data_IF_043217456718
#
_entry.id   IF_043217456718
#
_cell.length_a   1.000
_cell.length_b   1.000
_cell.length_c   1.000
_cell.angle_alpha   90.00
_cell.angle_beta   90.00
_cell.angle_gamma   90.00
#
_symmetry.space_group_name_H-M   'P 1'
#
loop_
_entity.id
_entity.type
_entity.pdbx_description
1 polymer ?
#
# COMPACT_ATOMS: atom_id res chain seq x y z
N UNK A 1 -27.53 7.84 -35.36
CA UNK A 1 -28.26 8.20 -34.26
C UNK A 1 -27.63 8.54 -32.90
N UNK A 2 -26.90 9.44 -32.44
CA UNK A 2 -26.42 10.32 -31.23
C UNK A 2 -27.06 9.96 -30.76
N UNK A 3 -26.71 9.20 -29.38
CA UNK A 3 -27.19 9.25 -28.24
C UNK A 3 -26.88 9.89 -27.52
N UNK A 4 -27.89 11.47 -27.36
CA UNK A 4 -27.60 12.52 -26.33
C UNK A 4 -28.01 12.43 -24.71
N UNK A 5 -26.22 12.05 -23.97
CA UNK A 5 -26.88 11.93 -22.39
C UNK A 5 -27.26 13.21 -21.79
N UNK A 6 -28.45 12.52 -21.62
CA UNK A 6 -28.94 13.68 -20.38
C UNK A 6 -28.64 13.47 -18.64
N UNK A 7 -28.33 14.24 -18.21
CA UNK A 7 -27.41 14.34 -16.90
C UNK A 7 -28.70 14.13 -15.74
N UNK A 8 -29.04 13.05 -15.53
CA UNK A 8 -29.84 12.99 -14.27
C UNK A 8 -29.80 13.93 -13.20
N UNK A 9 -30.70 14.70 -13.08
CA UNK A 9 -31.09 15.42 -11.95
C UNK A 9 -30.83 14.91 -10.88
N UNK A 10 -29.95 15.21 -9.77
CA UNK A 10 -29.22 14.89 -8.96
C UNK A 10 -30.55 15.41 -7.92
N UNK A 11 -31.37 14.48 -7.29
CA UNK A 11 -32.31 14.98 -6.27
C UNK A 11 -31.56 15.61 -4.73
N UNK A 12 -31.13 16.58 -4.91
CA UNK A 12 -30.65 17.07 -3.54
C UNK A 12 -31.19 16.33 -2.18
N UNK A 13 -30.99 15.69 -1.77
CA UNK A 13 -31.52 14.70 -0.84
C UNK A 13 -30.67 16.11 0.84
N UNK A 14 -32.00 16.82 1.15
CA UNK A 14 -32.13 17.73 2.31
C UNK A 14 -31.23 16.38 3.39
N UNK A 15 -29.68 17.49 3.94
CA UNK A 15 -29.16 16.92 4.99
C UNK A 15 -29.50 17.35 6.25
N UNK A 16 -29.84 15.88 6.65
CA UNK A 16 -29.99 16.17 8.38
C UNK A 16 -29.69 15.75 9.26
N UNK A 17 -29.46 16.79 10.37
CA UNK A 17 -28.74 16.25 11.69
C UNK A 17 -29.30 15.31 12.52
N UNK A 18 -28.49 13.79 12.71
CA UNK A 18 -29.15 12.93 13.80
C UNK A 18 -28.20 12.72 14.65
N UNK A 19 -29.08 12.17 15.74
CA UNK A 19 -28.25 11.43 16.46
C UNK A 19 -28.40 9.87 16.12
N UNK A 20 -27.22 9.17 16.80
CA UNK A 20 -27.30 8.05 17.07
C UNK A 20 -26.11 7.44 17.62
N UNK A 21 -26.35 5.95 18.40
CA UNK A 21 -25.19 5.16 18.77
C UNK A 21 -24.72 4.32 18.11
N UNK A 22 -23.14 4.45 18.06
CA UNK A 22 -21.79 3.94 17.00
C UNK A 22 -21.70 2.03 17.62
N UNK A 23 -22.57 1.57 17.20
CA UNK A 23 -22.45 -0.40 17.29
C UNK A 23 -21.30 -1.24 16.72
N UNK A 24 -20.54 -0.54 15.28
CA UNK A 24 -19.27 -1.32 15.42
C UNK A 24 -18.47 -0.23 14.47
N UNK A 25 -17.19 -0.80 14.50
CA UNK A 25 -16.49 -0.45 13.18
C UNK A 25 -16.40 -1.38 11.54
N UNK A 26 -16.70 -0.81 10.73
CA UNK A 26 -16.50 -1.79 9.11
C UNK A 26 -14.37 -1.80 9.27
N UNK A 27 -14.57 -2.90 7.92
CA UNK A 27 -13.16 -2.62 7.62
C UNK A 27 -12.17 -1.50 6.82
N UNK A 28 -12.82 -0.08 7.08
CA UNK A 28 -12.69 1.16 6.46
C UNK A 28 -12.85 1.54 7.43
N UNK A 29 -12.98 1.55 8.97
CA UNK A 29 -12.35 2.64 9.86
C UNK A 29 -13.89 3.39 10.35
N UNK A 30 -14.82 2.67 9.42
CA UNK A 30 -16.32 3.79 9.74
C UNK A 30 -16.91 2.98 11.04
N UNK A 31 -17.41 3.92 11.60
CA UNK A 31 -18.68 3.89 12.80
C UNK A 31 -19.75 3.66 11.91
N UNK A 32 -20.45 2.36 12.29
CA UNK A 32 -21.54 1.75 11.76
C UNK A 32 -22.39 2.07 12.47
N UNK A 33 -23.61 3.11 12.75
CA UNK A 33 -24.80 3.72 13.19
C UNK A 33 -25.79 2.72 12.77
N UNK A 34 -26.46 1.88 13.09
CA UNK A 34 -27.49 0.99 12.67
C UNK A 34 -28.91 1.94 13.04
N UNK A 35 -29.87 1.96 12.06
CA UNK A 35 -31.26 2.76 12.44
C UNK A 35 -31.80 2.50 13.90
N UNK A 36 -32.58 2.80 14.33
CA UNK A 36 -33.28 3.10 15.83
C UNK A 36 -34.77 2.59 15.06
N UNK A 37 -35.34 2.71 13.71
CA UNK A 37 -36.22 2.19 13.24
C UNK A 37 -36.27 1.39 12.22
N UNK A 38 -37.44 0.38 12.16
CA UNK A 38 -37.24 -0.39 11.35
C UNK A 38 -37.52 0.17 9.80
N UNK A 39 -36.49 -0.06 8.91
CA UNK A 39 -36.82 0.76 7.30
C UNK A 39 -35.44 1.68 7.24
N UNK A 40 -34.99 2.35 7.86
CA UNK A 40 -33.68 3.66 7.94
C UNK A 40 -32.68 2.70 7.70
N UNK A 41 -32.11 3.04 6.57
CA UNK A 41 -30.73 2.57 6.24
C UNK A 41 -29.12 2.73 7.26
N UNK A 42 -28.62 1.91 7.72
CA UNK A 42 -27.37 1.97 8.30
C UNK A 42 -26.42 3.17 7.79
N UNK A 43 -25.97 3.76 8.72
CA UNK A 43 -25.00 4.87 8.29
C UNK A 43 -23.45 4.44 8.73
N UNK A 44 -22.67 4.65 7.95
CA UNK A 44 -21.05 4.88 7.81
C UNK A 44 -20.81 6.29 8.19
N UNK A 45 -19.73 6.65 9.45
CA UNK A 45 -19.06 7.61 9.83
C UNK A 45 -17.87 7.89 10.12
N UNK A 46 -16.94 8.50 9.28
CA UNK A 46 -15.44 8.17 9.72
C UNK A 46 -15.14 9.21 11.37
N UNK A 47 -14.15 8.66 11.56
CA UNK A 47 -13.96 9.32 13.34
C UNK A 47 -14.58 8.88 14.59
N UNK A 48 -15.69 8.19 14.45
CA UNK A 48 -16.27 7.85 15.43
C UNK A 48 -16.06 6.15 16.49
N UNK A 49 -16.55 5.89 17.12
CA UNK A 49 -16.02 4.63 18.25
C UNK A 49 -17.12 4.23 18.44
N UNK A 50 -17.28 2.40 18.81
CA UNK A 50 -18.20 1.69 19.41
C UNK A 50 -18.31 2.41 20.56
N UNK A 51 -19.63 2.17 21.18
CA UNK A 51 -20.09 2.69 22.28
C UNK A 51 -20.74 3.88 22.18
N UNK A 52 -19.83 4.78 21.51
CA UNK A 52 -20.04 6.65 21.41
C UNK A 52 -21.71 6.76 20.97
N UNK A 53 -21.91 7.74 21.77
CA UNK A 53 -23.12 8.50 20.94
C UNK A 53 -23.13 9.72 20.43
N UNK A 54 -23.07 9.74 19.23
CA UNK A 54 -23.11 11.09 18.27
C UNK A 54 -23.95 11.37 17.81
N UNK A 55 -23.73 12.88 17.22
CA UNK A 55 -24.65 13.64 16.31
C UNK A 55 -24.13 13.68 14.56
N UNK A 56 -24.63 13.81 13.68
CA UNK A 56 -23.90 13.61 12.36
C UNK A 56 -25.04 13.77 11.18
N UNK A 57 -23.97 14.52 10.29
CA UNK A 57 -25.09 15.35 9.35
C UNK A 57 -25.31 14.12 7.90
N UNK A 58 -26.29 13.48 7.94
CA UNK A 58 -26.29 12.46 6.33
C UNK A 58 -25.58 13.20 5.16
N UNK A 59 -25.47 12.16 4.55
CA UNK A 59 -24.51 12.78 3.30
C UNK A 59 -24.39 11.59 2.30
N UNK A 60 -26.25 11.64 1.45
CA UNK A 60 -26.71 10.53 0.74
C UNK A 60 -27.24 9.71 1.74
N UNK A 61 -27.79 8.26 0.83
CA UNK A 61 -28.09 7.17 1.37
C UNK A 61 -27.54 6.23 2.63
N UNK A 62 -26.03 6.07 2.57
CA UNK A 62 -25.38 5.32 3.63
C UNK A 62 -24.38 6.28 4.40
N UNK A 63 -24.15 7.29 3.82
CA UNK A 63 -22.73 7.95 4.55
C UNK A 63 -23.28 9.46 5.65
N UNK A 64 -22.36 9.34 6.35
CA UNK A 64 -22.72 10.67 7.36
C UNK A 64 -21.17 11.17 7.77
N UNK A 65 -21.12 12.61 8.03
CA UNK A 65 -20.24 13.17 8.11
C UNK A 65 -20.54 13.65 9.87
N UNK A 66 -19.20 13.39 10.69
CA UNK A 66 -19.29 13.10 11.98
C UNK A 66 -19.26 15.32 12.50
N UNK A 67 -20.49 15.36 13.57
CA UNK A 67 -20.36 16.64 13.24
C UNK A 67 -19.71 17.23 15.04
N UNK A 68 -20.40 16.07 15.89
CA UNK A 68 -20.62 16.09 17.46
C UNK A 68 -19.93 14.62 18.12
N UNK A 69 -19.66 14.70 19.05
CA UNK A 69 -19.84 13.50 19.64
C UNK A 69 -20.13 14.23 20.92
N UNK A 70 -21.10 13.46 21.79
CA UNK A 70 -22.02 13.55 22.53
C UNK A 70 -21.67 13.00 23.79
N UNK A 71 -21.82 11.36 23.75
CA UNK A 71 -20.70 10.82 24.77
C UNK A 71 -19.76 9.73 24.18
N UNK A 72 -18.47 10.04 24.63
CA UNK A 72 -17.10 9.40 24.00
C UNK A 72 -16.95 8.20 24.15
N UNK A 73 -16.15 7.33 23.84
CA UNK A 73 -15.95 6.06 24.04
C UNK A 73 -14.85 6.12 25.20
N UNK A 74 -14.16 5.24 26.30
CA UNK A 74 -13.20 5.46 27.08
C UNK A 74 -11.95 4.73 26.02
N UNK A 75 -12.14 4.30 25.27
CA UNK A 75 -11.10 3.80 24.14
C UNK A 75 -10.60 5.29 23.53
N UNK A 76 -11.54 6.14 23.28
CA UNK A 76 -10.83 7.33 22.71
C UNK A 76 -9.78 8.34 23.34
N UNK A 77 -8.60 8.41 22.30
CA UNK A 77 -7.62 9.39 22.92
C UNK A 77 -7.19 10.89 21.88
N UNK A 78 -6.59 11.59 22.63
CA UNK A 78 -6.29 12.99 21.77
C UNK A 78 -5.84 12.64 20.84
N UNK A 79 -5.89 13.34 19.31
CA UNK A 79 -5.06 12.96 18.17
C UNK A 79 -3.64 13.81 18.28
N UNK A 80 -2.66 13.32 18.28
CA UNK A 80 -1.55 13.57 18.16
C UNK A 80 -1.12 14.91 17.06
N UNK A 81 -1.36 14.59 15.45
CA UNK A 81 -1.30 15.57 14.49
C UNK A 81 -2.34 16.66 14.58
N UNK A 82 -2.11 17.72 14.49
CA UNK A 82 -2.63 19.08 14.74
C UNK A 82 -3.73 18.83 13.03
N UNK A 83 -3.24 18.50 12.13
CA UNK A 83 -4.14 18.36 10.96
C UNK A 83 -4.99 16.97 10.84
N UNK A 84 -5.39 16.53 11.63
CA UNK A 84 -5.95 15.07 11.93
C UNK A 84 -7.13 15.11 11.59
N UNK A 85 -7.64 16.22 11.62
CA UNK A 85 -9.60 16.44 11.58
C UNK A 85 -9.94 16.99 10.31
N UNK A 86 -9.07 17.09 9.28
CA UNK A 86 -8.94 18.12 7.86
C UNK A 86 -8.28 16.58 6.83
N UNK A 87 -7.08 16.19 7.20
CA UNK A 87 -6.30 15.48 6.28
C UNK A 87 -6.70 14.25 5.89
N UNK A 88 -6.92 13.65 5.13
CA UNK A 88 -7.32 12.23 4.90
C UNK A 88 -6.24 10.96 4.68
N UNK A 89 -5.40 11.75 5.14
CA UNK A 89 -4.33 10.54 5.07
C UNK A 89 -4.45 9.70 6.64
N UNK A 90 -4.55 9.88 7.54
CA UNK A 90 -4.78 9.17 8.62
C UNK A 90 -6.18 8.77 9.17
N UNK A 91 -6.81 7.73 9.65
CA UNK A 91 -7.94 7.85 10.30
C UNK A 91 -8.11 7.13 11.39
N UNK A 92 -7.03 6.78 12.03
CA UNK A 92 -7.07 5.61 13.53
C UNK A 92 -6.44 6.56 14.54
N UNK A 93 -5.85 7.98 14.21
CA UNK A 93 -5.07 8.46 15.75
C UNK A 93 -5.87 8.65 16.46
N UNK A 94 -6.97 8.57 16.87
CA UNK A 94 -8.36 8.65 17.56
C UNK A 94 -8.37 7.83 18.71
N UNK A 95 -7.97 6.31 18.38
CA UNK A 95 -7.62 5.10 18.99
C UNK A 95 -6.41 4.84 19.03
N UNK A 96 -5.59 4.31 20.13
CA UNK A 96 -4.96 3.99 20.76
C UNK A 96 -4.77 2.53 20.20
N UNK A 97 -3.04 2.39 19.70
CA UNK A 97 -2.54 1.57 18.60
C UNK A 97 -2.86 -0.05 18.94
N UNK A 98 -2.92 -0.39 20.40
CA UNK A 98 -3.58 -1.86 20.65
C UNK A 98 -4.56 -2.67 20.13
N UNK A 99 -5.68 -1.45 20.34
CA UNK A 99 -7.18 -1.16 19.64
C UNK A 99 -6.84 -1.09 18.06
N UNK A 100 -5.76 -0.43 17.61
CA UNK A 100 -6.28 -0.28 16.08
C UNK A 100 -5.92 -1.84 15.32
N UNK A 101 -4.51 -2.14 15.96
CA UNK A 101 -4.13 -3.99 15.80
C UNK A 101 -4.98 -5.12 15.54
N UNK A 102 -5.74 -4.96 17.13
CA UNK A 102 -6.69 -5.80 17.57
C UNK A 102 -8.00 -5.62 16.68
N UNK A 103 -8.14 -4.23 15.95
CA UNK A 103 -9.61 -4.27 15.18
C UNK A 103 -9.35 -4.74 13.76
N UNK A 104 -7.65 -4.64 13.54
CA UNK A 104 -7.04 -5.14 12.04
C UNK A 104 -7.24 -6.60 11.89
N UNK A 105 -7.19 -6.97 12.90
CA UNK A 105 -7.01 -8.44 13.20
C UNK A 105 -8.19 -9.05 12.88
N UNK A 106 -9.30 -8.54 13.57
CA UNK A 106 -10.63 -8.54 13.78
C UNK A 106 -11.61 -8.71 12.45
N UNK A 107 -11.03 -7.99 11.51
CA UNK A 107 -11.78 -7.70 9.94
C UNK A 107 -11.49 -8.78 9.06
N UNK A 108 -10.21 -9.97 9.56
CA UNK A 108 -9.21 -10.54 8.94
C UNK A 108 -10.00 -11.89 9.50
N UNK A 109 -10.25 -11.93 10.37
CA UNK A 109 -11.25 -13.23 10.71
C UNK A 109 -12.43 -13.14 10.45
N UNK A 110 -12.97 -11.96 10.65
CA UNK A 110 -14.69 -12.21 9.76
C UNK A 110 -14.46 -11.88 8.21
N UNK A 111 -13.46 -11.73 7.26
CA UNK A 111 -13.50 -12.39 6.11
C UNK A 111 -13.26 -13.96 6.46
N UNK A 112 -12.04 -13.80 6.87
CA UNK A 112 -11.73 -15.55 6.38
C UNK A 112 -12.93 -16.51 6.99
N UNK A 113 -13.99 -16.32 7.66
CA UNK A 113 -14.88 -17.03 8.05
C UNK A 113 -15.92 -16.66 7.31
N UNK A 114 -16.20 -15.83 6.77
CA UNK A 114 -17.14 -15.34 5.49
C UNK A 114 -16.60 -15.99 4.48
N UNK A 115 -15.74 -16.07 3.75
CA UNK A 115 -14.78 -16.77 2.43
C UNK A 115 -15.10 -18.18 2.98
N UNK A 116 -14.98 -18.57 3.87
CA UNK A 116 -14.91 -20.01 4.51
C UNK A 116 -13.86 -20.55 4.82
N UNK A 117 -12.82 -19.96 4.79
CA UNK A 117 -11.22 -20.03 4.59
C UNK A 117 -11.06 -20.84 6.10
N UNK A 118 -12.16 -20.29 7.40
CA UNK A 118 -11.97 -20.90 8.42
C UNK A 118 -13.15 -21.44 9.17
N UNK A 119 -13.41 -22.10 10.04
CA UNK A 119 -14.88 -22.18 10.92
C UNK A 119 -14.43 -21.94 12.65
N UNK A 120 -14.74 -20.80 13.21
CA UNK A 120 -14.51 -20.60 14.47
C UNK A 120 -15.22 -21.89 15.61
N UNK A 121 -15.78 -22.33 15.05
CA UNK A 121 -16.24 -23.38 15.88
C UNK A 121 -15.84 -24.57 15.98
N UNK A 122 -14.82 -25.12 14.36
CA UNK A 122 -14.00 -26.20 14.76
C UNK A 122 -12.75 -26.18 14.29
N UNK A 123 -12.12 -24.88 14.16
CA UNK A 123 -10.95 -24.91 13.82
C UNK A 123 -10.01 -23.13 14.20
N UNK A 124 -8.77 -22.91 14.68
CA UNK A 124 -8.24 -22.05 15.22
C UNK A 124 -7.46 -21.36 13.75
N UNK A 125 -6.94 -20.52 14.17
CA UNK A 125 -6.09 -19.70 13.17
C UNK A 125 -4.40 -19.75 13.81
N UNK A 126 -3.53 -19.75 12.47
CA UNK A 126 -2.19 -20.17 13.07
C UNK A 126 -1.67 -18.33 13.05
N UNK A 127 -2.40 -17.53 14.46
CA UNK A 127 -2.32 -16.29 14.11
C UNK A 127 -0.56 -16.28 15.09
N UNK A 128 0.27 -15.62 14.65
CA UNK A 128 1.96 -15.45 14.93
C UNK A 128 1.48 -13.53 15.17
N UNK A 129 2.72 -13.53 16.30
CA UNK A 129 2.49 -11.45 16.75
C UNK A 129 2.51 -10.70 15.57
N UNK A 130 1.93 -9.36 15.66
CA UNK A 130 2.10 -9.07 14.02
C UNK A 130 3.49 -7.74 14.17
N UNK A 131 3.79 -8.01 12.84
CA UNK A 131 4.97 -7.26 12.50
C UNK A 131 3.95 -5.07 12.80
N UNK A 132 5.18 -4.68 13.95
CA UNK A 132 4.72 -3.77 14.29
C UNK A 132 6.28 -2.71 14.65
N UNK A 133 5.46 -1.47 14.09
CA UNK A 133 6.85 -0.38 14.26
C UNK A 133 6.47 0.39 14.97
N UNK A 134 7.71 1.47 14.90
CA UNK A 134 6.83 2.98 15.72
C UNK A 134 5.97 3.48 14.78
N UNK A 135 4.80 4.24 15.49
CA UNK A 135 3.23 4.54 15.01
C UNK A 135 3.83 5.82 13.80
N UNK A 136 4.80 7.01 14.51
CA UNK A 136 5.67 7.79 13.67
C UNK A 136 6.68 7.89 13.41
N UNK A 137 6.85 8.72 12.06
CA UNK A 137 8.07 9.00 11.20
C UNK A 137 8.16 7.56 9.91
N UNK A 138 7.21 6.99 9.81
CA UNK A 138 7.62 5.76 9.67
C UNK A 138 7.83 5.63 7.69
N UNK A 139 7.38 7.10 7.06
CA UNK A 139 6.48 6.71 5.91
C UNK A 139 8.06 7.81 5.17
N UNK A 140 9.21 6.18 4.44
CA UNK A 140 9.97 7.25 4.17
C UNK A 140 9.43 7.86 2.73
N UNK A 141 8.00 7.68 2.28
CA UNK A 141 8.27 8.24 1.18
C UNK A 141 6.43 9.13 1.11
N UNK A 142 6.62 10.07 0.45
CA UNK A 142 5.20 10.82 0.33
C UNK A 142 4.65 11.62 -0.76
N UNK A 143 3.36 11.71 -1.60
CA UNK A 143 3.21 12.46 -2.58
C UNK A 143 2.10 13.24 -2.26
N UNK A 144 2.49 14.45 -2.18
CA UNK A 144 1.88 16.05 -2.32
C UNK A 144 1.28 16.58 -3.11
N UNK A 145 -0.20 16.13 -2.88
CA UNK A 145 -0.64 17.40 -3.98
C UNK A 145 -0.47 18.93 -4.08
N UNK A 146 -0.56 19.37 -5.44
CA UNK A 146 -0.12 20.56 -5.25
C UNK A 146 -1.12 21.61 -5.63
N UNK A 147 -1.59 23.05 -5.45
CA UNK A 147 -2.41 23.80 -5.96
C UNK A 147 -1.71 25.92 -6.02
N UNK A 148 -1.40 25.48 -7.16
CA UNK A 148 -1.36 27.52 -7.48
C UNK A 148 -2.46 28.19 -7.52
N UNK A 149 -2.45 29.15 -6.41
CA UNK A 149 -3.60 30.36 -6.42
C UNK A 149 -3.00 31.61 -6.91
N UNK A 150 -3.01 31.74 -8.52
CA UNK A 150 -2.68 32.71 -8.84
C UNK A 150 -2.83 34.07 -8.39
N UNK A 151 -3.90 34.36 -7.85
CA UNK A 151 -4.55 35.81 -7.60
C UNK A 151 -3.89 36.17 -6.22
N UNK A 152 -3.32 34.75 -5.25
CA UNK A 152 -2.49 35.16 -4.49
C UNK A 152 -0.92 35.08 -4.51
N UNK A 153 -0.80 34.74 -5.65
CA UNK A 153 0.55 34.43 -5.95
C UNK A 153 1.10 33.03 -4.75
N UNK A 154 0.62 32.12 -4.82
CA UNK A 154 0.50 31.44 -3.47
C UNK A 154 0.83 29.87 -4.23
N UNK A 155 1.63 28.91 -3.48
CA UNK A 155 1.38 27.71 -3.92
C UNK A 155 0.79 26.88 -2.49
N UNK A 156 -0.28 26.00 -3.15
CA UNK A 156 -0.81 25.18 -1.35
C UNK A 156 0.39 23.64 -1.71
N UNK A 157 0.78 23.11 -0.83
CA UNK A 157 1.20 22.24 -0.89
C UNK A 157 0.46 21.06 0.42
N UNK A 158 0.31 19.77 0.03
CA UNK A 158 0.11 19.21 1.45
C UNK A 158 -0.81 17.86 0.63
N UNK A 159 -1.45 17.50 1.77
CA UNK A 159 -2.13 16.46 1.39
C UNK A 159 -4.09 17.02 1.17
N UNK A 160 -4.52 16.02 0.51
CA UNK A 160 -5.75 16.01 0.23
C UNK A 160 -6.99 15.50 1.51
N UNK A 161 -7.78 17.23 1.61
CA UNK A 161 -8.88 16.93 2.76
C UNK A 161 -9.49 15.10 2.11
N UNK A 162 -10.34 14.32 3.55
CA UNK A 162 -10.99 13.51 3.44
C UNK A 162 -12.26 13.73 2.45
N UNK A 163 -12.29 12.91 1.56
CA UNK A 163 -13.46 12.43 0.37
C UNK A 163 -13.87 13.91 -0.53
N UNK A 164 -12.65 14.95 -0.64
CA UNK A 164 -12.22 16.09 -1.08
C UNK A 164 -11.16 16.24 -2.17
N UNK A 165 -10.92 17.11 -2.93
CA UNK A 165 -9.93 17.69 -3.35
C UNK A 165 -9.25 18.85 -3.49
N UNK A 166 -9.86 19.52 -2.13
CA UNK A 166 -9.43 20.42 -1.18
C UNK A 166 -8.00 19.79 -0.92
N UNK A 167 -7.16 20.79 -0.45
CA UNK A 167 -5.89 20.73 0.02
C UNK A 167 -5.66 21.34 1.42
N UNK A 168 -5.32 20.01 1.98
CA UNK A 168 -4.89 20.49 3.63
C UNK A 168 -3.83 21.29 3.58
N UNK A 169 -3.46 22.32 3.59
CA UNK A 169 -1.78 23.39 3.58
C UNK A 169 -0.86 22.12 5.13
N UNK A 170 0.33 21.75 4.61
CA UNK A 170 0.75 21.03 5.99
C UNK A 170 2.15 21.62 5.63
N UNK A 171 2.55 22.05 7.01
CA UNK A 171 4.29 22.06 7.15
C UNK A 171 5.48 20.49 8.03
N UNK A 172 4.30 20.01 8.33
CA UNK A 172 5.15 18.96 8.56
C UNK A 172 3.75 17.57 9.41
N UNK A 173 4.27 16.15 8.69
CA UNK A 173 3.12 15.26 9.08
C UNK A 173 4.10 13.73 10.22
N UNK A 174 3.05 13.51 10.94
CA UNK A 174 3.12 12.69 11.98
C UNK A 174 4.26 11.60 11.81
N UNK A 175 3.37 11.12 11.09
CA UNK A 175 3.83 9.84 9.93
C UNK A 175 5.03 9.57 8.70
N UNK A 176 4.91 10.90 8.58
CA UNK A 176 6.71 11.34 7.14
C UNK A 176 7.83 11.01 8.24
N UNK A 177 8.38 10.85 7.68
CA UNK A 177 10.13 10.91 7.56
C UNK A 177 9.91 12.35 7.90
N UNK A 178 11.06 12.62 8.96
CA UNK A 178 10.83 14.09 8.76
C UNK A 178 11.45 14.95 7.72
N UNK A 179 12.44 14.15 7.26
CA UNK A 179 13.68 14.95 6.19
C UNK A 179 12.55 15.19 4.85
N UNK A 180 11.40 14.25 4.73
CA UNK A 180 10.97 14.61 3.50
C UNK A 180 10.00 16.04 3.32
N UNK A 181 9.44 16.74 4.43
CA UNK A 181 8.91 17.66 4.46
C UNK A 181 10.19 18.92 4.55
N UNK A 182 11.17 18.29 5.86
CA UNK A 182 11.91 19.82 5.92
C UNK A 182 12.94 20.11 4.34
N UNK A 183 12.82 18.97 3.93
CA UNK A 183 13.43 19.49 2.04
C UNK A 183 12.35 20.40 1.15
N UNK A 184 10.95 19.54 1.19
CA UNK A 184 10.15 20.20 0.46
C UNK A 184 10.16 21.63 1.07
N UNK A 185 9.65 22.12 2.34
CA UNK A 185 10.27 23.31 2.57
C UNK A 185 10.73 24.09 2.56
N UNK A 186 12.41 23.29 2.24
CA UNK A 186 13.46 24.13 2.06
C UNK A 186 13.37 24.34 0.46
N UNK A 187 12.87 23.96 -0.20
CA UNK A 187 12.25 23.98 -1.24
C UNK A 187 11.36 24.75 -1.95
N UNK A 188 10.65 25.38 -1.05
CA UNK A 188 9.35 25.84 -1.43
C UNK A 188 9.66 27.32 -2.34
N UNK A 189 10.18 27.94 -1.61
CA UNK A 189 10.72 29.64 -2.08
C UNK A 189 10.65 29.75 -3.60
N UNK A 190 11.76 28.50 -4.61
CA UNK A 190 11.87 27.97 -5.61
C UNK A 190 10.57 27.61 -6.59
N UNK A 191 9.34 26.91 -5.46
CA UNK A 191 8.46 26.47 -6.04
C UNK A 191 7.43 27.17 -6.14
N UNK A 192 7.27 28.69 -5.14
CA UNK A 192 6.14 29.42 -5.27
C UNK A 192 6.87 30.34 -6.05
N UNK A 193 7.06 30.43 -7.31
CA UNK A 193 6.89 30.92 -8.38
C UNK A 193 5.90 31.26 -9.68
N UNK A 194 5.02 31.91 -10.21
CA UNK A 194 4.44 31.52 -11.37
C UNK A 194 4.69 30.92 -12.53
N UNK A 195 6.39 30.89 -12.37
CA UNK A 195 7.16 30.35 -13.80
C UNK A 195 7.02 28.58 -13.46
N UNK A 196 7.34 28.32 -11.91
CA UNK A 196 7.61 26.70 -11.97
C UNK A 196 5.62 26.23 -11.02
N UNK A 197 5.49 26.77 -10.20
CA UNK A 197 4.11 26.26 -9.73
C UNK A 197 2.54 26.62 -10.28
N UNK A 198 2.31 27.22 -11.71
CA UNK A 198 1.36 27.26 -12.82
C UNK A 198 1.82 25.76 -13.54
N UNK A 199 2.43 24.96 -13.42
CA UNK A 199 3.27 23.83 -14.55
C UNK A 199 2.93 22.60 -13.48
N UNK A 200 2.99 22.72 -12.03
CA UNK A 200 3.56 21.73 -10.76
C UNK A 200 2.25 20.86 -10.81
N UNK A 201 1.94 19.48 -10.86
CA UNK A 201 0.83 18.52 -10.57
C UNK A 201 1.29 18.48 -9.46
N UNK A 202 1.74 17.89 -9.00
CA UNK A 202 2.34 17.32 -8.24
C UNK A 202 4.12 16.92 -7.20
N UNK A 203 4.32 17.05 -5.99
CA UNK A 203 5.85 16.63 -5.50
C UNK A 203 5.78 15.20 -4.83
N UNK A 204 6.57 14.46 -4.87
CA UNK A 204 6.91 13.03 -4.23
C UNK A 204 8.18 13.02 -3.63
N UNK A 205 8.40 13.30 -2.13
CA UNK A 205 9.58 13.05 -1.65
C UNK A 205 9.64 11.76 -0.97
N UNK A 206 10.76 11.18 -1.67
CA UNK A 206 11.55 9.53 -0.92
C UNK A 206 12.96 10.07 -0.25
N UNK A 207 13.11 8.94 0.86
CA UNK A 207 13.97 9.32 1.83
C UNK A 207 14.86 7.98 1.18
N UNK A 208 16.01 8.00 0.88
CA UNK A 208 16.98 7.17 0.58
C UNK A 208 18.40 7.40 0.36
N UNK A 209 19.03 6.58 0.03
CA UNK A 209 20.57 6.78 0.19
C UNK A 209 21.26 7.98 -0.13
N UNK A 210 20.43 9.00 -0.74
CA UNK A 210 20.23 10.57 -0.88
C UNK A 210 18.85 10.97 -1.06
N UNK A 211 18.55 11.74 -0.03
CA UNK A 211 16.69 12.63 -0.43
C UNK A 211 16.55 12.57 -1.91
N UNK A 212 15.75 12.29 -2.23
CA UNK A 212 14.81 12.70 -3.89
C UNK A 212 13.29 13.74 -3.70
N UNK A 213 13.52 14.35 -4.72
CA UNK A 213 12.05 15.35 -4.37
C UNK A 213 11.63 15.24 -6.39
N UNK A 214 10.58 14.49 -6.42
CA UNK A 214 9.97 14.50 -7.40
C UNK A 214 9.11 15.35 -7.74
N UNK A 215 9.25 16.08 -8.88
CA UNK A 215 8.37 17.19 -9.30
C UNK A 215 7.73 16.67 -10.45
N UNK A 216 6.27 16.61 -10.63
CA UNK A 216 5.29 16.32 -11.96
C UNK A 216 4.71 17.60 -12.12
N UNK A 217 5.59 17.76 -13.69
CA UNK A 217 5.43 18.79 -14.51
C UNK A 217 4.52 18.40 -15.57
N UNK A 218 3.55 19.46 -15.63
CA UNK A 218 2.81 19.57 -17.16
C UNK A 218 3.17 19.68 -18.29
N UNK A 219 4.01 20.88 -17.90
CA UNK A 219 4.43 21.73 -19.69
C UNK A 219 6.36 22.08 -18.72
N UNK A 220 7.43 22.26 -19.62
CA UNK A 220 8.50 22.25 -19.46
C UNK A 220 8.89 23.58 -18.89
N UNK A 221 9.61 23.86 -17.89
CA UNK A 221 10.09 24.79 -17.07
C UNK A 221 11.01 25.58 -17.93
N UNK A 222 11.17 27.26 -17.25
CA UNK A 222 11.82 27.76 -17.99
C UNK A 222 13.79 27.66 -17.36
N UNK A 223 14.48 27.87 -18.46
CA UNK A 223 15.77 27.99 -18.17
C UNK A 223 16.78 28.27 -17.12
N UNK A 224 16.00 29.63 -16.07
CA UNK A 224 16.38 30.15 -15.43
C UNK A 224 15.69 29.66 -13.69
N UNK A 225 14.44 28.99 -14.26
CA UNK A 225 14.14 27.82 -12.80
C UNK A 225 14.78 26.70 -12.77
N UNK A 226 15.05 26.36 -14.01
CA UNK A 226 16.16 24.94 -13.68
C UNK A 226 17.63 24.98 -13.60
N UNK A 227 17.79 25.92 -14.16
CA UNK A 227 18.92 26.62 -13.38
C UNK A 227 19.04 26.67 -11.53
N UNK A 228 18.33 27.70 -11.61
CA UNK A 228 17.83 27.64 -9.86
C UNK A 228 17.65 26.45 -9.22
N UNK A 229 17.19 25.28 -9.73
CA UNK A 229 17.00 24.14 -9.11
C UNK A 229 17.98 23.01 -8.95
N UNK A 230 18.95 22.88 -10.08
CA UNK A 230 20.28 22.92 -9.66
C UNK A 230 21.30 22.93 -9.13
N UNK A 231 21.22 24.74 -9.00
CA UNK A 231 21.90 25.08 -7.80
C UNK A 231 21.46 24.82 -6.57
N UNK A 232 19.96 25.02 -6.21
CA UNK A 232 19.58 24.47 -4.70
C UNK A 232 19.73 23.38 -4.52
N UNK A 233 19.79 21.64 -5.47
CA UNK A 233 20.28 20.54 -5.47
C UNK A 233 21.43 20.33 -4.59
N UNK A 234 22.31 20.71 -5.16
CA UNK A 234 23.85 20.95 -4.85
C UNK A 234 24.22 21.21 -3.77
N UNK A 235 23.64 22.82 -3.14
CA UNK A 235 23.71 23.33 -2.18
C UNK A 235 22.86 22.44 -0.60
N UNK A 236 21.93 21.72 -1.14
CA UNK A 236 20.60 21.25 -0.52
C UNK A 236 21.28 19.12 -0.16
N UNK A 237 22.52 18.52 -1.08
CA UNK A 237 22.65 17.48 -1.20
C UNK A 237 21.22 16.58 -1.36
N UNK A 238 19.99 17.06 -2.19
CA UNK A 238 18.79 16.70 -2.73
C UNK A 238 18.91 16.37 -3.80
N UNK A 239 18.62 15.09 -4.51
CA UNK A 239 18.50 15.02 -6.17
C UNK A 239 17.08 15.18 -6.62
N UNK A 240 16.93 15.90 -7.67
CA UNK A 240 15.63 16.89 -7.94
C UNK A 240 15.12 15.92 -9.65
N UNK A 241 14.21 15.27 -9.64
CA UNK A 241 13.67 14.74 -10.70
C UNK A 241 12.19 15.62 -11.03
N UNK A 242 12.55 15.25 -12.86
CA UNK A 242 11.22 15.68 -13.37
C UNK A 242 10.79 14.62 -14.45
N UNK A 243 9.26 14.52 -13.35
CA UNK A 243 8.42 13.91 -14.77
C UNK A 243 7.52 14.31 -15.40
N UNK A 244 7.26 14.48 -17.16
CA UNK A 244 6.30 14.92 -17.71
C UNK A 244 5.19 13.58 -17.51
N UNK A 245 4.26 13.51 -18.41
CA UNK A 245 3.76 12.29 -19.01
C UNK A 245 4.65 11.39 -19.83
N UNK A 246 5.84 11.80 -21.01
CA UNK A 246 6.28 10.88 -21.66
C UNK A 246 7.76 10.18 -20.75
N UNK A 247 8.25 11.24 -19.93
CA UNK A 247 9.63 11.08 -19.64
C UNK A 247 10.29 11.71 -18.12
N UNK A 248 10.39 10.55 -17.27
CA UNK A 248 11.13 10.74 -16.25
C UNK A 248 12.75 11.12 -16.28
N UNK A 249 13.01 12.23 -15.84
CA UNK A 249 14.66 12.28 -15.83
C UNK A 249 15.02 13.04 -14.43
N UNK A 250 16.36 13.18 -13.90
CA UNK A 250 16.82 13.60 -12.84
C UNK A 250 17.18 15.11 -13.59
N UNK A 251 17.38 16.21 -12.95
CA UNK A 251 17.55 17.99 -13.50
C UNK A 251 19.26 17.87 -13.71
N UNK A 252 20.15 16.54 -13.04
CA UNK A 252 21.57 16.52 -13.31
C UNK A 252 21.91 15.47 -12.80
N UNK A 253 23.94 15.16 -12.96
CA UNK A 253 23.97 13.81 -13.35
C UNK A 253 23.08 13.44 -11.58
N UNK A 254 22.53 12.45 -11.44
CA UNK A 254 21.82 11.95 -9.84
C UNK A 254 22.47 10.55 -9.62
N UNK A 255 22.37 10.15 -8.53
CA UNK A 255 23.08 9.10 -8.25
C UNK A 255 21.56 8.20 -7.95
N UNK A 256 21.73 6.43 -9.02
CA UNK A 256 20.46 6.04 -9.11
C UNK A 256 20.19 5.76 -7.51
N UNK A 257 19.15 5.64 -7.15
CA UNK A 257 18.45 5.48 -5.66
C UNK A 257 18.10 3.97 -5.56
N UNK A 258 18.91 4.23 -4.51
CA UNK A 258 18.44 2.15 -4.10
C UNK A 258 18.00 2.08 -2.46
N UNK A 259 17.31 0.91 -2.24
CA UNK A 259 16.99 0.73 -1.39
C UNK A 259 17.95 -0.17 -0.19
N UNK A 260 17.87 -0.59 0.54
CA UNK A 260 18.50 -2.09 1.03
C UNK A 260 18.27 -3.15 1.39
N UNK A 261 18.24 -4.49 1.07
CA UNK A 261 17.76 -5.59 1.37
C UNK A 261 18.13 -6.08 2.79
N UNK A 262 17.80 -6.62 3.20
CA UNK A 262 17.50 -7.84 4.47
C UNK A 262 19.37 -7.97 4.58
N UNK A 263 19.82 -8.82 3.68
CA UNK A 263 21.14 -8.79 3.69
C UNK A 263 22.44 -8.50 2.82
N UNK A 264 22.28 -6.84 2.88
CA UNK A 264 22.92 -5.92 2.70
C UNK A 264 22.91 -5.40 1.10
N UNK A 265 22.37 -6.68 0.29
CA UNK A 265 22.75 -5.72 -1.24
C UNK A 265 21.36 -4.71 -1.85
N UNK A 266 22.15 -3.89 -2.49
CA UNK A 266 21.34 -3.12 -3.23
C UNK A 266 20.08 -3.33 -4.08
N UNK A 267 18.73 -2.82 -3.59
CA UNK A 267 17.87 -2.40 -4.60
C UNK A 267 17.47 -1.23 -5.19
N UNK A 268 17.92 -0.93 -6.16
CA UNK A 268 17.82 0.21 -7.31
C UNK A 268 17.09 0.06 -7.83
N UNK A 269 16.16 1.25 -8.29
CA UNK A 269 14.67 1.64 -8.28
C UNK A 269 14.94 3.36 -9.09
N UNK A 270 13.66 4.08 -9.99
CA UNK A 270 13.49 4.94 -9.84
C UNK A 270 12.49 5.49 -9.40
N UNK A 271 12.52 7.05 -9.26
CA UNK A 271 11.51 7.66 -8.35
C UNK A 271 9.79 7.47 -9.43
N UNK A 272 8.92 6.77 -8.69
CA UNK A 272 7.71 6.50 -9.07
C UNK A 272 7.32 5.06 -9.44
N UNK A 273 8.65 4.03 -9.19
CA UNK A 273 8.51 2.45 -8.56
C UNK A 273 7.99 2.75 -7.38
N UNK A 274 7.47 1.33 -7.63
CA UNK A 274 6.86 1.02 -6.24
C UNK A 274 8.33 0.57 -4.89
N UNK A 275 7.46 1.14 -4.28
CA UNK A 275 8.54 0.71 -2.93
C UNK A 275 8.16 0.49 -1.65
N UNK A 276 8.23 0.13 -0.76
CA UNK A 276 7.18 -0.37 0.54
C UNK A 276 7.70 1.08 1.22
N UNK A 277 6.30 1.70 1.64
CA UNK A 277 6.37 3.50 2.92
C UNK A 277 6.70 3.15 3.74
N UNK A 278 7.05 1.95 4.26
CA UNK A 278 7.97 1.41 5.94
C UNK A 278 8.97 0.50 5.39
N UNK A 279 9.79 1.07 5.69
CA UNK A 279 11.08 0.48 5.14
C UNK A 279 11.84 -0.15 6.31
N UNK A 280 11.61 0.05 8.05
CA UNK A 280 12.16 -0.82 9.05
C UNK A 280 11.15 -2.06 9.02
N UNK A 281 9.47 -1.84 8.24
CA UNK A 281 8.21 -2.96 9.04
C UNK A 281 8.75 -3.77 6.97
N UNK A 282 9.55 -3.17 6.32
CA UNK A 282 9.71 -3.99 5.23
C UNK A 282 10.54 -5.38 5.52
N UNK A 283 11.99 -4.72 6.27
CA UNK A 283 12.52 -5.50 6.38
C UNK A 283 12.52 -6.32 7.19
N UNK A 284 11.50 -6.40 8.17
CA UNK A 284 10.64 -7.43 9.55
C UNK A 284 9.85 -8.47 8.40
N UNK A 285 9.36 -8.12 7.42
CA UNK A 285 8.15 -8.51 6.59
C UNK A 285 8.68 -9.65 5.46
N UNK A 286 10.02 -9.16 4.96
CA UNK A 286 11.24 -9.84 3.96
C UNK A 286 12.25 -11.11 4.90
N UNK A 287 12.14 -11.26 6.28
CA UNK A 287 12.74 -11.63 7.01
C UNK A 287 12.12 -12.46 7.65
N UNK A 288 10.63 -12.27 7.98
CA UNK A 288 9.86 -13.26 7.72
C UNK A 288 9.11 -14.29 6.86
N UNK A 289 9.25 -13.77 5.81
CA UNK A 289 9.22 -14.32 4.32
C UNK A 289 10.23 -15.42 4.61
N UNK A 290 11.45 -14.96 4.89
CA UNK A 290 12.39 -16.50 4.76
C UNK A 290 11.90 -17.37 6.33
N UNK A 291 11.95 -16.97 6.72
CA UNK A 291 11.68 -17.83 8.12
C UNK A 291 10.60 -19.17 8.11
N UNK A 292 9.52 -18.24 7.14
CA UNK A 292 8.16 -18.94 6.74
C UNK A 292 8.21 -20.13 5.67
N UNK A 293 9.03 -19.32 4.48
CA UNK A 293 9.02 -20.07 3.51
C UNK A 293 10.37 -20.96 3.49
N UNK A 294 11.42 -20.94 4.29
CA UNK A 294 12.50 -21.86 4.45
C UNK A 294 13.46 -22.15 3.42
N UNK A 295 13.86 -21.47 2.54
CA UNK A 295 14.49 -21.42 1.24
C UNK A 295 15.68 -22.06 1.44
N UNK A 296 16.10 -22.94 0.75
CA UNK A 296 17.34 -23.78 0.86
C UNK A 296 17.94 -24.00 -0.56
N UNK A 297 19.16 -23.94 -0.72
CA UNK A 297 20.23 -24.03 -1.84
C UNK A 297 19.78 -25.29 -2.90
N UNK A 298 18.54 -26.02 -2.22
CA UNK A 298 17.69 -27.50 -3.13
C UNK A 298 16.59 -27.39 -3.59
N UNK A 299 16.18 -25.92 -2.85
CA UNK A 299 14.73 -25.61 -3.40
C UNK A 299 15.03 -24.27 -4.75
N UNK A 300 13.77 -24.49 -5.53
CA UNK A 300 13.52 -23.44 -6.33
C UNK A 300 12.28 -22.77 -5.99
N UNK A 301 12.19 -21.58 -6.12
CA UNK A 301 11.20 -20.22 -6.21
C UNK A 301 10.63 -19.75 -7.15
N UNK A 302 9.54 -19.45 -7.61
CA UNK A 302 8.52 -18.47 -7.98
C UNK A 302 8.03 -17.56 -7.07
N UNK A 303 8.51 -16.11 -7.23
CA UNK A 303 7.78 -14.66 -7.23
C UNK A 303 7.39 -13.98 -7.88
N UNK A 304 6.13 -14.13 -7.80
CA UNK A 304 5.09 -13.65 -8.80
C UNK A 304 4.73 -12.33 -7.90
N UNK A 305 4.26 -11.35 -8.83
CA UNK A 305 4.56 -9.50 -8.61
C UNK A 305 6.01 -9.19 -7.80
N UNK A 306 6.65 -9.35 -8.48
CA UNK A 306 8.18 -9.57 -7.96
C UNK A 306 8.49 -8.63 -7.61
N UNK A 307 7.76 -7.16 -8.32
CA UNK A 307 8.01 -5.66 -8.67
C UNK A 307 9.60 -5.46 -9.11
N UNK A 308 10.26 -5.16 -8.34
CA UNK A 308 11.71 -4.85 -8.58
C UNK A 308 12.53 -5.60 -7.65
N UNK A 309 12.28 -6.79 -7.03
CA UNK A 309 12.88 -7.88 -6.52
C UNK A 309 13.12 -7.46 -4.80
N UNK A 310 12.45 -7.06 -4.30
CA UNK A 310 12.31 -6.83 -2.53
C UNK A 310 12.17 -8.62 -2.25
N UNK A 311 11.52 -9.47 -2.55
CA UNK A 311 11.61 -10.88 -1.91
C UNK A 311 12.56 -11.32 -2.77
N UNK A 312 12.64 -11.52 -4.10
CA UNK A 312 13.51 -12.21 -4.93
C UNK A 312 15.14 -12.14 -4.59
N UNK A 313 15.59 -10.98 -4.54
CA UNK A 313 17.10 -11.09 -3.70
C UNK A 313 17.44 -11.64 -3.01
N UNK A 314 16.92 -11.47 -1.26
CA UNK A 314 16.83 -12.64 -0.46
C UNK A 314 16.61 -14.08 -0.97
N UNK A 315 15.44 -14.11 -1.08
CA UNK A 315 15.54 -15.74 -1.83
C UNK A 315 16.22 -16.48 -2.51
N UNK A 316 16.99 -15.37 -3.71
CA UNK A 316 18.21 -15.59 -4.54
C UNK A 316 19.43 -16.06 -3.29
N UNK A 317 19.68 -15.79 -2.60
CA UNK A 317 20.99 -15.30 -1.56
C UNK A 317 21.06 -17.23 -0.77
N UNK A 318 19.42 -17.77 -0.75
CA UNK A 318 19.52 -18.68 0.04
C UNK A 318 19.01 -20.20 -0.91
N UNK A 319 18.26 -19.85 -1.65
CA UNK A 319 17.56 -20.91 -2.65
C UNK A 319 18.33 -21.26 -3.91
N UNK A 320 17.86 -22.55 -4.40
CA UNK A 320 18.93 -22.81 -5.25
C UNK A 320 18.51 -21.92 -6.98
N UNK A 321 17.69 -21.83 -7.05
CA UNK A 321 16.96 -20.43 -8.57
C UNK A 321 16.04 -19.62 -7.95
N UNK A 322 15.82 -18.75 -8.73
CA UNK A 322 14.55 -17.90 -8.05
C UNK A 322 14.00 -17.27 -9.68
N UNK A 323 13.03 -17.44 -10.13
CA UNK A 323 12.15 -16.96 -10.96
C UNK A 323 11.11 -15.88 -10.22
N UNK A 324 11.56 -14.28 -10.93
CA UNK A 324 11.02 -13.28 -10.14
C UNK A 324 9.67 -13.16 -11.63
N UNK A 325 8.79 -13.36 -11.38
CA UNK A 325 7.42 -13.00 -12.04
C UNK A 325 6.95 -11.48 -12.38
N UNK A 326 6.52 -10.49 -13.05
CA UNK A 326 6.36 -9.24 -12.73
C UNK A 326 5.30 -8.42 -14.05
N UNK A 327 4.42 -8.15 -14.13
CA UNK A 327 3.29 -7.97 -15.15
C UNK A 327 3.40 -6.32 -15.51
N UNK A 328 4.89 -5.67 -15.10
CA UNK A 328 5.29 -4.23 -16.02
C UNK A 328 6.66 -4.24 -16.03
N UNK A 329 6.75 -4.47 -17.16
CA UNK A 329 8.53 -4.68 -18.20
C UNK A 329 9.54 -4.16 -17.48
N UNK A 330 9.50 -2.90 -17.01
CA UNK A 330 10.32 -2.14 -16.84
C UNK A 330 10.52 -2.73 -15.30
N UNK A 331 10.04 -3.36 -14.48
CA UNK A 331 10.13 -3.36 -13.35
C UNK A 331 10.81 -4.64 -13.46
N UNK A 332 10.33 -5.97 -14.03
CA UNK A 332 11.22 -7.05 -14.35
C UNK A 332 12.63 -6.48 -14.72
N UNK A 333 13.19 -5.84 -15.21
CA UNK A 333 14.04 -5.11 -16.15
C UNK A 333 15.03 -4.94 -15.13
N UNK A 334 14.38 -4.06 -14.33
CA UNK A 334 15.03 -3.10 -12.80
C UNK A 334 14.91 -4.66 -11.76
N UNK A 335 14.06 -5.62 -11.98
CA UNK A 335 14.59 -7.25 -11.06
C UNK A 335 16.27 -7.35 -11.62
N UNK A 336 16.35 -8.01 -12.79
CA UNK A 336 17.44 -8.30 -13.32
C UNK A 336 18.78 -7.37 -13.45
N UNK A 337 18.76 -5.83 -13.67
CA UNK A 337 19.78 -5.20 -13.29
C UNK A 337 20.00 -5.15 -11.93
N UNK A 338 19.28 -5.21 -10.95
CA UNK A 338 19.22 -5.63 -9.58
C UNK A 338 20.00 -6.94 -9.15
N UNK A 339 19.36 -8.18 -9.99
CA UNK A 339 20.71 -9.31 -9.76
C UNK A 339 21.70 -9.12 -9.73
N UNK A 340 22.35 -8.91 -11.46
CA UNK A 340 23.56 -8.38 -12.07
C UNK A 340 24.04 -7.52 -11.00
N UNK A 341 23.97 -5.90 -10.64
CA UNK A 341 24.59 -5.64 -9.81
C UNK A 341 24.96 -6.23 -8.29
N UNK A 342 24.04 -6.94 -7.77
CA UNK A 342 24.33 -7.68 -6.62
C UNK A 342 25.12 -8.88 -7.01
N UNK A 343 25.28 -9.81 -8.32
CA UNK A 343 25.90 -11.00 -8.77
C UNK A 343 25.53 -12.07 -8.35
N UNK A 344 23.89 -11.63 -8.73
CA UNK A 344 23.15 -13.16 -8.49
C UNK A 344 23.09 -13.75 -10.00
N UNK A 345 23.36 -14.51 -10.17
CA UNK A 345 23.81 -15.55 -11.36
C UNK A 345 22.37 -16.57 -11.47
N UNK A 346 21.67 -17.14 -10.23
CA UNK A 346 20.16 -17.80 -10.10
C UNK A 346 19.38 -17.20 -9.86
N UNK A 347 19.17 -15.59 -10.28
CA UNK A 347 17.85 -14.58 -9.84
C UNK A 347 17.29 -14.07 -11.36
N UNK A 348 16.19 -15.23 -11.71
CA UNK A 348 16.11 -14.82 -13.59
C UNK A 348 14.85 -13.86 -12.95
N UNK A 349 14.12 -13.07 -14.08
CA UNK A 349 12.81 -12.14 -14.23
C UNK A 349 12.74 -12.70 -15.50
N UNK A 350 11.12 -12.74 -15.05
CA UNK A 350 9.88 -12.43 -16.55
C UNK A 350 8.57 -11.89 -16.67
N UNK A 351 8.54 -10.69 -17.89
CA UNK A 351 7.31 -10.18 -18.11
C UNK A 351 6.31 -10.64 -18.23
N UNK A 352 5.26 -10.91 -17.32
CA UNK A 352 4.16 -11.84 -18.09
C UNK A 352 2.87 -11.23 -17.35
N UNK A 353 1.50 -11.58 -17.68
CA UNK A 353 0.73 -11.02 -17.38
C UNK A 353 -0.25 -12.10 -16.67
N UNK A 354 0.18 -11.69 -14.66
CA UNK A 354 -0.28 -12.58 -14.21
C UNK A 354 -1.76 -13.03 -13.95
N UNK A 355 -2.59 -12.20 -14.75
CA UNK A 355 -4.13 -12.25 -14.48
C UNK A 355 -4.61 -13.91 -15.85
N UNK A 356 -3.30 -13.92 -16.57
CA UNK A 356 -3.66 -14.83 -17.38
C UNK A 356 -2.94 -15.96 -17.30
N UNK A 357 -1.57 -15.75 -16.33
CA UNK A 357 -0.21 -16.37 -16.91
C UNK A 357 -0.95 -18.01 -16.56
N UNK A 358 -0.05 -18.96 -17.24
CA UNK A 358 -0.09 -20.25 -17.57
C UNK A 358 1.33 -20.88 -17.33
N UNK A 359 1.23 -22.01 -17.12
CA UNK A 359 2.11 -23.23 -17.40
C UNK A 359 3.51 -23.07 -18.30
N UNK A 360 2.72 -22.82 -19.65
CA UNK A 360 3.26 -22.38 -20.60
C UNK A 360 4.01 -21.30 -21.01
N UNK A 361 3.96 -20.25 -19.45
CA UNK A 361 4.82 -19.02 -19.81
C UNK A 361 5.72 -19.32 -18.90
N UNK A 362 6.03 -20.37 -18.61
CA UNK A 362 7.31 -20.68 -17.50
C UNK A 362 8.14 -21.82 -17.92
N UNK A 363 7.84 -22.37 -18.95
CA UNK A 363 8.04 -23.51 -19.81
C UNK A 363 9.45 -23.43 -20.14
N UNK A 364 10.23 -22.22 -20.37
CA UNK A 364 11.72 -21.87 -20.42
C UNK A 364 12.69 -22.65 -19.22
N UNK A 365 11.78 -22.60 -18.35
CA UNK A 365 11.76 -23.17 -16.77
C UNK A 365 11.86 -23.96 -16.78
N UNK A 366 11.99 -25.70 -17.26
CA UNK A 366 11.80 -26.54 -17.57
C UNK A 366 11.14 -27.64 -16.22
N UNK A 367 11.61 -26.97 -14.67
CA UNK A 367 11.52 -27.16 -13.57
C UNK A 367 10.69 -26.51 -12.28
N UNK A 368 9.88 -27.61 -11.94
CA UNK A 368 8.54 -26.49 -11.18
C UNK A 368 9.27 -26.32 -9.81
N UNK A 369 8.73 -25.37 -9.59
CA UNK A 369 9.40 -24.14 -8.44
C UNK A 369 8.90 -25.31 -6.86
N UNK A 370 9.54 -25.46 -5.77
CA UNK A 370 9.29 -26.02 -5.05
C UNK A 370 9.00 -24.98 -3.99
N UNK A 371 8.92 -23.58 -3.83
CA UNK A 371 8.50 -22.51 -3.23
C UNK A 371 7.61 -21.37 -3.92
N UNK A 372 6.09 -21.02 -3.76
CA UNK A 372 6.04 -19.59 -4.17
C UNK A 372 5.74 -18.06 -3.49
N UNK A 373 6.49 -17.25 -3.75
CA UNK A 373 6.09 -15.77 -2.89
C UNK A 373 5.29 -15.21 -3.85
N UNK A 374 4.40 -14.45 -3.49
CA UNK A 374 3.17 -13.25 -3.81
C UNK A 374 2.96 -12.72 -3.07
N UNK A 375 3.07 -11.35 -3.76
CA UNK A 375 2.83 -10.16 -3.10
C UNK A 375 1.80 -8.98 -4.13
N UNK A 376 0.61 -9.50 -4.66
CA UNK A 376 -0.48 -8.95 -5.14
C UNK A 376 -0.72 -7.62 -4.97
N UNK A 377 -1.33 -6.79 -5.96
CA UNK A 377 -2.16 -5.70 -5.91
C UNK A 377 -3.12 -5.77 -5.02
N UNK A 378 -4.11 -4.93 -4.63
CA UNK A 378 -5.44 -4.64 -4.26
C UNK A 378 -6.87 -5.92 -4.99
N UNK A 379 -6.50 -6.38 -6.65
CA UNK A 379 -7.59 -7.63 -6.89
C UNK A 379 -6.72 -8.53 -6.76
N UNK A 380 -5.76 -8.80 -5.84
CA UNK A 380 -5.26 -9.98 -5.74
C UNK A 380 -5.05 -11.10 -6.49
N UNK A 381 -4.44 -12.40 -6.32
CA UNK A 381 -3.73 -13.12 -7.37
C UNK A 381 -4.60 -14.78 -7.86
N UNK A 382 -5.51 -14.15 -7.91
CA UNK A 382 -6.75 -14.88 -9.06
C UNK A 382 -6.17 -15.65 -10.23
N UNK A 383 -5.35 -15.17 -11.10
CA UNK A 383 -4.70 -15.95 -12.29
C UNK A 383 -3.76 -16.91 -11.63
N UNK A 384 -3.01 -16.54 -10.87
CA UNK A 384 -2.14 -17.68 -10.05
C UNK A 384 -2.72 -18.44 -9.52
N UNK A 385 -3.28 -18.79 -8.55
CA UNK A 385 -4.47 -19.30 -7.70
C UNK A 385 -5.05 -20.34 -9.29
N UNK A 386 -5.42 -19.89 -10.32
CA UNK A 386 -6.00 -20.58 -11.52
C UNK A 386 -4.80 -21.54 -12.18
N UNK A 387 -3.27 -20.93 -11.96
CA UNK A 387 -2.25 -21.50 -12.45
C UNK A 387 -2.14 -23.05 -11.39
N UNK A 388 -2.29 -22.55 -9.93
CA UNK A 388 -1.85 -23.86 -9.51
C UNK A 388 -3.00 -25.11 -9.29
N UNK A 389 -4.64 -24.52 -9.49
CA UNK A 389 -5.53 -25.57 -9.98
C UNK A 389 -4.80 -26.60 -11.22
N UNK A 390 -4.39 -25.71 -11.84
CA UNK A 390 -4.43 -26.58 -13.31
C UNK A 390 -2.88 -27.35 -13.43
N UNK A 391 -1.88 -27.32 -12.44
CA UNK A 391 -0.84 -27.53 -11.94
C UNK A 391 -1.15 -29.61 -11.52
N UNK A 392 -0.60 -30.20 -12.25
CA UNK A 392 -0.60 -31.97 -11.53
C UNK A 392 0.36 -31.58 -10.28
N UNK A 393 -0.55 -32.69 -8.96
CA UNK A 393 -0.01 -32.43 -7.35
C UNK A 393 1.60 -32.84 -7.31
N UNK A 394 2.12 -33.04 -8.04
CA UNK A 394 3.59 -33.34 -7.73
C UNK A 394 4.27 -31.97 -8.51
N UNK A 395 4.08 -31.14 -8.87
CA UNK A 395 4.68 -29.94 -9.67
C UNK A 395 3.96 -28.86 -9.01
N UNK A 396 2.76 -29.14 -8.01
CA UNK A 396 2.95 -27.82 -7.18
C UNK A 396 3.60 -27.59 -5.78
N UNK A 397 4.24 -26.30 -5.46
CA UNK A 397 4.98 -25.84 -4.25
C UNK A 397 4.98 -25.96 -2.66
N UNK A 398 5.47 -27.01 -2.22
CA UNK A 398 5.38 -27.47 -0.72
C UNK A 398 4.68 -26.31 0.30
N UNK A 399 5.79 -25.38 -0.29
CA UNK A 399 4.91 -23.95 0.69
C UNK A 399 4.58 -22.79 -0.80
N UNK A 400 3.38 -21.48 -0.03
CA UNK A 400 3.19 -20.72 -0.23
C UNK A 400 3.29 -19.36 0.41
N UNK A 401 3.76 -18.43 0.25
CA UNK A 401 3.57 -17.80 0.89
C UNK A 401 3.08 -16.23 -0.03
N UNK A 402 1.93 -16.08 0.70
CA UNK A 402 1.06 -14.74 0.72
C UNK A 402 1.02 -13.59 1.28
N UNK A 403 1.62 -12.39 0.44
CA UNK A 403 1.33 -11.22 1.27
C UNK A 403 0.33 -10.00 0.53
N UNK A 404 -0.40 -9.46 1.47
CA UNK A 404 -1.89 -9.00 0.55
C UNK A 404 -2.20 -7.43 1.74
N UNK A 405 -2.31 -6.39 0.74
CA UNK A 405 -3.27 -4.99 1.53
C UNK A 405 -4.34 -5.16 0.89
N UNK A 406 -5.26 -6.27 0.84
CA UNK A 406 -6.39 -6.54 0.23
C UNK A 406 -6.88 -7.73 1.23
N UNK A 407 -7.68 -7.66 2.23
CA UNK A 407 -8.05 -8.87 3.27
C UNK A 407 -9.44 -9.81 2.28
N UNK A 408 -9.86 -8.92 1.39
CA UNK A 408 -11.31 -9.66 0.88
C UNK A 408 -10.58 -10.42 -0.25
N UNK A 409 -9.90 -10.05 -1.27
CA UNK A 409 -9.20 -10.66 -2.09
C UNK A 409 -8.12 -11.92 -1.83
N UNK A 410 -7.47 -11.19 -0.63
CA UNK A 410 -6.42 -12.31 0.08
C UNK A 410 -7.64 -13.61 0.59
N UNK A 411 -9.07 -13.19 1.28
CA UNK A 411 -10.18 -14.46 1.62
C UNK A 411 -10.36 -15.29 0.77
N UNK A 412 -10.51 -14.49 -0.40
CA UNK A 412 -11.00 -15.34 -1.87
C UNK A 412 -10.01 -16.13 -2.29
N UNK A 413 -8.70 -15.50 -2.44
CA UNK A 413 -7.94 -16.78 -3.24
C UNK A 413 -7.44 -17.56 -2.07
N UNK A 414 -7.40 -17.69 -0.68
CA UNK A 414 -6.92 -18.63 0.34
C UNK A 414 -7.81 -19.86 -0.05
N UNK A 415 -9.11 -19.26 0.18
CA UNK A 415 -10.78 -20.40 -0.23
C UNK A 415 -10.51 -21.15 -1.27
N UNK A 416 -9.30 -20.29 -2.18
CA UNK A 416 -9.43 -21.20 -3.41
C UNK A 416 -7.70 -21.87 -3.50
N UNK A 417 -7.14 -22.02 -2.62
CA UNK A 417 -5.95 -23.08 -2.71
C UNK A 417 -6.00 -23.77 -0.82
N UNK A 418 -7.01 -23.79 -0.37
CA UNK A 418 -7.42 -24.50 1.17
C UNK A 418 -8.04 -25.18 0.66
N UNK A 419 -9.90 -24.96 -0.39
CA UNK A 419 -10.59 -26.02 -0.33
C UNK A 419 -10.38 -27.04 -1.09
N UNK A 420 -10.66 -28.41 0.22
CA UNK A 420 -10.14 -29.73 -0.71
C UNK A 420 -11.10 -30.39 -1.92
N UNK A 421 -12.30 -29.85 -2.47
CA UNK A 421 -12.93 -29.66 -3.46
C UNK A 421 -12.47 -29.32 -4.80
N UNK A 422 -11.25 -28.40 -4.85
CA UNK A 422 -10.80 -27.99 -5.99
C UNK A 422 -9.20 -28.68 -5.85
N UNK A 423 -9.02 -29.74 -5.05
CA UNK A 423 -7.96 -30.52 -5.69
C UNK A 423 -6.42 -29.60 -4.81
N UNK A 424 -6.59 -28.56 -4.63
CA UNK A 424 -5.09 -27.82 -4.25
C UNK A 424 -4.44 -28.38 -2.83
N UNK A 425 -5.73 -28.46 -1.61
CA UNK A 425 -5.03 -28.98 -0.20
C UNK A 425 -4.13 -28.88 -0.10
N UNK A 426 -4.37 -26.90 0.44
CA UNK A 426 -3.14 -26.24 1.38
C UNK A 426 -3.72 -26.14 2.47
N UNK A 427 -3.07 -26.32 3.62
CA UNK A 427 -3.35 -25.66 5.09
C UNK A 427 -2.34 -24.61 5.42
N UNK A 428 -3.16 -23.91 5.67
CA UNK A 428 -2.53 -22.28 6.48
C UNK A 428 -1.78 -22.89 8.04
N UNK A 429 -0.13 -22.63 7.97
CA UNK A 429 0.42 -22.63 8.84
C UNK A 429 1.20 -21.43 9.55
N UNK A 430 0.81 -20.66 8.87
CA UNK A 430 1.37 -19.27 9.61
C UNK A 430 0.65 -17.86 8.89
N UNK A 431 -0.50 -17.61 10.01
CA UNK A 431 -0.67 -16.30 9.71
C UNK A 431 -0.38 -14.54 10.67
N UNK A 432 0.12 -13.73 10.09
CA UNK A 432 -0.22 -12.30 10.66
C UNK A 432 -0.53 -11.32 10.01
N UNK A 433 -0.51 -10.05 10.84
CA UNK A 433 -0.63 -8.69 10.31
C UNK A 433 0.32 -7.70 10.08
N UNK A 434 0.57 -6.96 9.39
CA UNK A 434 1.76 -6.33 9.24
C UNK A 434 1.20 -5.23 9.18
N UNK A 435 1.75 -4.06 10.41
CA UNK A 435 1.35 -2.84 10.39
C UNK A 435 2.41 -1.80 9.74
N UNK A 436 2.14 -2.11 8.36
CA UNK A 436 2.60 -1.20 7.44
C UNK A 436 2.10 0.25 7.23
N UNK A 437 1.32 0.61 8.08
CA UNK A 437 0.45 1.86 7.86
C UNK A 437 -0.09 2.02 9.17
N UNK A 438 0.59 2.02 10.07
CA UNK A 438 0.36 2.47 11.33
C UNK A 438 -0.87 3.51 11.23
N UNK A 439 -1.60 4.04 12.39
CA UNK A 439 -2.67 5.16 12.25
C UNK A 439 -3.81 5.29 11.19
N UNK A 440 -3.44 3.98 10.27
CA UNK A 440 -4.76 4.05 9.41
C UNK A 440 -5.33 2.77 9.25
N UNK A 441 -6.38 2.74 8.54
CA UNK A 441 -7.32 1.76 8.56
C UNK A 441 -6.41 0.53 7.79
N UNK A 442 -5.91 0.53 7.04
CA UNK A 442 -4.85 -0.31 5.93
C UNK A 442 -4.74 -1.65 6.74
N UNK A 443 -4.76 -2.58 6.28
CA UNK A 443 -4.73 -3.74 6.34
C UNK A 443 -3.24 -4.85 5.47
N UNK A 444 -2.27 -4.87 6.17
CA UNK A 444 -1.17 -5.87 5.49
C UNK A 444 -1.46 -7.10 6.02
N UNK A 445 -1.26 -8.39 5.54
CA UNK A 445 -1.42 -10.03 5.93
C UNK A 445 -0.27 -9.97 5.42
N UNK A 446 0.38 -11.08 5.96
CA UNK A 446 1.20 -12.40 5.63
C UNK A 446 0.63 -13.92 5.82
N UNK A 447 0.44 -14.38 5.42
CA UNK A 447 -0.15 -16.09 5.03
C UNK A 447 0.87 -17.08 4.65
N UNK A 448 1.61 -17.70 5.20
CA UNK A 448 2.11 -19.09 4.75
C UNK A 448 1.09 -20.35 4.90
N UNK A 449 1.31 -21.21 3.69
CA UNK A 449 0.57 -21.67 3.14
C UNK A 449 1.25 -23.13 3.03
N UNK A 450 0.88 -24.54 3.34
CA UNK A 450 1.87 -25.56 3.60
C UNK A 450 0.65 -26.87 2.25
N UNK A 451 1.53 -27.31 2.07
CA UNK A 451 0.41 -28.30 0.87
C UNK A 451 0.87 -29.52 1.80
N UNK A 452 -0.78 -30.37 2.11
CA UNK A 452 -1.20 -31.02 2.40
C UNK A 452 -0.84 -32.52 1.49
N UNK A 453 0.29 -33.52 2.00
CA UNK A 453 0.50 -34.68 1.94
C UNK A 453 -0.95 -35.79 1.51
#
# INVERSE_FOLDING_TARGET
>A
MAQFFKPQKRNKSVSKILTGQVSALDHQARAVVRAAVKGQPTRFIMGALPGEVIQYKTAGKHSGTLERILKPSTERRETPCPYYSKCGGCDFQHINEQKQLAHKRQVVEELFQKFGVFNPETSSLPWQEPLVSEPTRYRRRVRLATRWLGKEQRLLIGFREAQSHNIVAIQDCLVADEVLLQRVNALYPLLNTAAVASKLGHIEAINTNTPIILLRITEALPSEAMQALQEWQTANKTDIWLQSEADLQPIADATMPFDTSIDGDKLYFQPGDFLQVNGGINQRMVQQAMDWLKPEKTKRVYDFFAGIGNFSLPLARRAKSVLAVEGVYRMAEQTRINAESNSMDNLNSLSADLNKIAASDLREWEEAADLWCLDPARPGAEGVVKLLHKLKPEHRPERILYVSCAPDTLARDLAGMTTESKGCNYRIIGLSTVDMFPQTHHIETMVCLERVS
#
